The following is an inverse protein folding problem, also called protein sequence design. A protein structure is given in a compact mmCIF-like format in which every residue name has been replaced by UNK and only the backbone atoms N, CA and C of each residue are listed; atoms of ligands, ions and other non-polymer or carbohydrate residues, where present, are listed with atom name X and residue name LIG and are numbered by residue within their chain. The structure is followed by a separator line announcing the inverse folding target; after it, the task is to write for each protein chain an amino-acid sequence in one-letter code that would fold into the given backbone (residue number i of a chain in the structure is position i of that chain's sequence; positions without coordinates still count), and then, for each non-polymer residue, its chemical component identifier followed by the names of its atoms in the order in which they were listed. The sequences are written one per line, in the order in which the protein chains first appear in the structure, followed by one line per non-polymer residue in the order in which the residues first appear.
data_IF_615340491608
#
_entry.id   IF_615340491608
#
_cell.length_a   1.000
_cell.length_b   1.000
_cell.length_c   1.000
_cell.angle_alpha   90.00
_cell.angle_beta   90.00
_cell.angle_gamma   90.00
#
_symmetry.space_group_name_H-M   'P 1'
#
loop_
_entity.id
_entity.type
_entity.pdbx_description
1 polymer ?
#
# COMPACT_ATOMS: atom_id res chain seq x y z
N UNK A 1 -37.28 -19.10 20.57
CA UNK A 1 -35.74 -18.15 19.60
C UNK A 1 -35.77 -17.49 18.14
N UNK A 2 -36.04 -16.14 18.27
CA UNK A 2 -36.19 -15.49 17.05
C UNK A 2 -34.80 -16.31 16.29
N UNK A 3 -35.50 -16.68 14.65
CA UNK A 3 -34.35 -16.97 14.15
C UNK A 3 -33.70 -15.23 13.56
N UNK A 4 -32.56 -15.72 13.79
CA UNK A 4 -31.39 -14.28 13.13
C UNK A 4 -31.81 -14.36 10.92
N UNK A 5 -32.42 -13.72 10.62
CA UNK A 5 -32.44 -13.84 9.29
C UNK A 5 -31.34 -12.50 8.97
N UNK A 6 -30.32 -12.81 8.71
CA UNK A 6 -29.72 -12.09 8.15
C UNK A 6 -28.28 -12.23 8.94
N UNK A 7 -27.04 -11.19 8.28
CA UNK A 7 -26.26 -10.61 8.66
C UNK A 7 -26.18 -9.44 9.76
N UNK A 8 -25.59 -9.49 11.37
CA UNK A 8 -25.97 -8.08 11.84
C UNK A 8 -25.87 -6.97 11.16
N UNK A 9 -26.77 -6.04 11.93
CA UNK A 9 -27.70 -4.73 11.19
C UNK A 9 -25.95 -4.13 10.72
N UNK A 10 -24.88 -4.09 11.64
CA UNK A 10 -23.75 -3.30 11.48
C UNK A 10 -23.22 -3.72 10.32
N UNK A 11 -23.26 -5.22 10.06
CA UNK A 11 -22.04 -5.58 9.19
C UNK A 11 -21.35 -4.71 8.28
N UNK A 12 -19.91 -4.72 8.31
CA UNK A 12 -19.50 -3.98 7.04
C UNK A 12 -19.09 -4.68 5.66
N UNK A 13 -20.23 -4.06 4.77
CA UNK A 13 -19.80 -4.34 3.64
C UNK A 13 -18.94 -3.44 2.77
N UNK A 14 -17.76 -4.47 1.85
CA UNK A 14 -17.14 -3.62 1.41
C UNK A 14 -16.21 -4.05 -0.04
N UNK A 15 -14.97 -3.35 -0.10
CA UNK A 15 -14.22 -4.49 -0.67
C UNK A 15 -12.27 -3.86 -0.48
N UNK A 16 -11.79 -4.38 -0.47
CA UNK A 16 -10.23 -3.99 -0.57
C UNK A 16 -9.43 -3.96 -2.04
N UNK A 17 -8.19 -3.25 -1.18
CA UNK A 17 -7.04 -3.08 -2.37
C UNK A 17 -5.63 -2.76 -1.75
N UNK A 18 -4.52 -2.75 -2.33
CA UNK A 18 -3.27 -2.31 -1.53
C UNK A 18 -2.88 -1.50 -2.45
N UNK A 19 -2.18 0.03 -2.35
CA UNK A 19 -1.91 0.98 -2.79
C UNK A 19 -1.35 0.63 -3.84
N UNK A 20 -0.25 0.04 -3.77
CA UNK A 20 0.70 -0.66 -4.38
C UNK A 20 0.10 -1.51 -5.97
N UNK A 21 -0.92 -2.12 -6.11
CA UNK A 21 -1.69 -2.73 -6.78
C UNK A 21 -2.65 -1.82 -7.86
N UNK A 22 -3.26 -0.53 -7.50
CA UNK A 22 -3.78 -0.07 -8.31
C UNK A 22 -3.64 1.36 -8.19
N UNK A 23 -3.08 2.04 -7.27
CA UNK A 23 -3.02 3.86 -7.08
C UNK A 23 -1.92 4.20 -8.54
N UNK A 24 -1.00 3.91 -8.58
CA UNK A 24 -0.06 4.04 -9.82
C UNK A 24 0.86 5.19 -9.31
N UNK A 25 0.99 6.44 -10.26
CA UNK A 25 1.38 7.75 -10.19
C UNK A 25 2.59 7.43 -9.27
N UNK A 26 3.81 6.44 -9.46
CA UNK A 26 4.71 5.66 -8.51
C UNK A 26 6.08 6.91 -8.38
N UNK A 27 6.07 7.80 -8.95
CA UNK A 27 7.17 8.88 -9.02
C UNK A 27 6.46 10.58 -8.93
N UNK A 28 5.20 10.59 -8.29
CA UNK A 28 4.17 11.65 -8.00
C UNK A 28 4.57 11.86 -6.72
N UNK A 29 3.94 13.07 -6.18
CA UNK A 29 4.09 14.13 -5.32
C UNK A 29 5.07 13.91 -3.93
N UNK A 30 6.08 13.64 -4.36
CA UNK A 30 7.22 13.38 -3.50
C UNK A 30 7.24 11.88 -2.98
N UNK A 31 5.90 10.49 -4.24
CA UNK A 31 6.88 9.32 -3.67
C UNK A 31 7.86 8.57 -3.84
N UNK A 32 8.70 8.03 -2.78
CA UNK A 32 10.00 7.12 -3.24
C UNK A 32 9.51 5.91 -3.91
N UNK A 33 10.71 5.21 -4.14
CA UNK A 33 10.96 3.95 -4.92
C UNK A 33 10.06 3.24 -3.67
N UNK A 34 9.15 1.71 -3.90
CA UNK A 34 8.78 0.60 -2.57
C UNK A 34 9.47 -0.27 -3.45
N UNK A 35 9.13 -1.64 -2.43
CA UNK A 35 9.69 -3.13 -2.80
C UNK A 35 8.78 -3.63 -4.46
N UNK A 36 7.85 -2.85 -4.58
CA UNK A 36 6.78 -3.57 -5.09
C UNK A 36 7.11 -2.37 -6.75
N UNK A 37 7.81 -1.86 -6.74
CA UNK A 37 8.00 -1.20 -7.98
C UNK A 37 9.41 -1.27 -8.62
N UNK A 38 9.33 -2.47 -8.03
CA UNK A 38 10.97 -3.32 -9.01
C UNK A 38 10.42 -4.40 -9.08
N UNK A 39 8.94 -4.93 -9.12
CA UNK A 39 8.33 -5.94 -9.52
C UNK A 39 7.96 -5.79 -10.79
N UNK A 40 8.67 -6.68 -12.32
CA UNK A 40 8.54 -6.38 -13.43
C UNK A 40 7.54 -7.45 -13.80
N UNK A 41 6.65 -6.94 -15.15
CA UNK A 41 5.69 -7.90 -15.95
C UNK A 41 6.53 -9.10 -16.07
N UNK A 42 6.08 -10.33 -15.94
CA UNK A 42 6.38 -11.52 -16.75
C UNK A 42 5.17 -12.47 -17.13
N UNK A 43 5.41 -12.03 -18.63
CA UNK A 43 4.23 -12.85 -19.38
C UNK A 43 3.88 -14.44 -18.78
N UNK A 44 2.98 -14.84 -19.14
CA UNK A 44 2.13 -16.02 -18.17
C UNK A 44 3.02 -17.41 -19.11
N UNK A 45 3.35 -17.51 -19.83
CA UNK A 45 4.52 -18.38 -20.64
C UNK A 45 5.65 -18.59 -19.94
N UNK A 46 5.67 -17.49 -19.24
CA UNK A 46 7.37 -17.53 -18.70
C UNK A 46 7.32 -17.67 -17.07
N UNK A 47 5.96 -17.36 -16.64
CA UNK A 47 5.93 -17.68 -15.16
C UNK A 47 6.01 -19.18 -14.52
N UNK A 48 7.16 -19.31 -13.70
CA UNK A 48 7.87 -20.15 -12.94
C UNK A 48 6.18 -20.80 -11.98
N UNK A 49 6.72 -22.11 -11.42
CA UNK A 49 5.68 -22.50 -10.49
C UNK A 49 5.55 -21.98 -9.05
N UNK A 50 6.91 -21.03 -9.21
CA UNK A 50 7.35 -20.15 -7.69
C UNK A 50 6.00 -18.70 -7.17
N UNK A 51 5.37 -18.67 -6.04
CA UNK A 51 5.12 -17.61 -5.68
C UNK A 51 6.10 -16.92 -5.23
N UNK A 52 6.91 -15.95 -6.48
CA UNK A 52 7.81 -15.13 -6.00
C UNK A 52 7.36 -13.64 -6.22
N UNK A 53 7.46 -12.41 -5.78
CA UNK A 53 7.53 -11.06 -5.74
C UNK A 53 8.85 -10.54 -5.63
N UNK A 54 9.81 -11.45 -5.33
CA UNK A 54 11.07 -11.63 -4.85
C UNK A 54 12.02 -10.85 -6.30
N UNK A 55 12.13 -10.41 -6.03
CA UNK A 55 13.61 -9.20 -6.84
C UNK A 55 14.60 -9.25 -6.28
N UNK A 56 16.00 -9.73 -6.94
CA UNK A 56 17.20 -9.75 -6.43
C UNK A 56 17.94 -8.59 -6.54
N UNK A 57 19.03 -8.17 -5.08
CA UNK A 57 19.87 -7.35 -5.71
C UNK A 57 20.17 -6.86 -7.18
N UNK A 58 20.76 -7.66 -7.55
CA UNK A 58 21.48 -7.85 -8.82
C UNK A 58 20.29 -7.23 -9.90
N UNK A 59 18.81 -7.64 -9.84
CA UNK A 59 17.58 -7.18 -10.70
C UNK A 59 17.49 -5.88 -10.08
N UNK A 60 17.69 -5.48 -9.19
CA UNK A 60 16.88 -4.16 -8.55
C UNK A 60 18.20 -2.94 -8.95
N UNK A 61 19.28 -3.62 -8.69
CA UNK A 61 20.67 -2.29 -9.15
C UNK A 61 20.45 -2.79 -10.93
N UNK A 62 20.33 -3.66 -11.98
CA UNK A 62 19.98 -3.19 -13.17
C UNK A 62 18.57 -2.48 -13.82
N UNK A 63 17.59 -2.71 -12.54
CA UNK A 63 16.18 -1.82 -13.01
C UNK A 63 16.46 -0.22 -12.62
N UNK A 64 17.69 -0.13 -11.72
CA UNK A 64 17.97 1.38 -11.71
C UNK A 64 18.78 1.67 -12.26
N UNK A 65 20.02 1.03 -13.09
CA UNK A 65 20.71 1.23 -14.13
C UNK A 65 20.32 1.83 -15.41
N UNK A 66 18.64 1.57 -15.12
CA UNK A 66 17.88 1.81 -16.58
C UNK A 66 18.31 0.94 -17.56
N UNK A 67 18.49 -0.50 -17.51
CA UNK A 67 19.10 -1.44 -18.42
C UNK A 67 17.78 -2.14 -18.56
N UNK A 68 17.71 -1.88 -19.65
CA UNK A 68 16.63 -2.38 -20.59
C UNK A 68 14.69 -1.90 -21.05
N UNK A 69 14.18 -2.09 -21.63
CA UNK A 69 12.93 -1.58 -21.91
C UNK A 69 11.95 -3.10 -21.02
N UNK A 70 11.54 -2.25 -20.21
CA UNK A 70 10.94 -3.08 -19.06
C UNK A 70 9.40 -2.53 -18.34
N UNK A 71 8.55 -3.14 -18.51
CA UNK A 71 6.97 -2.75 -17.96
C UNK A 71 6.96 -3.20 -16.64
N UNK A 72 6.80 -2.36 -15.70
CA UNK A 72 6.36 -2.23 -14.33
C UNK A 72 5.02 -1.71 -13.82
N UNK A 73 4.14 -3.62 -13.64
CA UNK A 73 2.72 -2.81 -13.63
C UNK A 73 2.05 -2.26 -12.70
N UNK A 74 2.67 -2.10 -11.58
CA UNK A 74 2.84 -1.63 -9.94
C UNK A 74 2.77 0.14 -10.29
N UNK A 75 4.07 0.49 -10.91
CA UNK A 75 3.82 1.63 -11.46
C UNK A 75 2.92 2.54 -11.61
N UNK A 76 2.18 1.99 -12.36
CA UNK A 76 1.25 3.32 -13.47
C UNK A 76 0.13 2.29 -12.64
N UNK A 77 -0.70 1.39 -12.15
CA UNK A 77 -1.61 0.61 -11.35
C UNK A 77 -2.78 0.98 -12.59
N UNK A 78 -3.87 1.33 -12.18
CA UNK A 78 -5.48 1.91 -12.29
C UNK A 78 -5.38 2.83 -12.59
N UNK A 79 -4.34 3.88 -12.14
CA UNK A 79 -4.41 5.15 -11.53
C UNK A 79 -5.25 6.21 -10.86
N UNK A 80 -5.59 5.24 -9.77
CA UNK A 80 -6.44 5.37 -8.78
C UNK A 80 -6.33 7.00 -8.09
N UNK A 81 -4.81 7.29 -8.20
CA UNK A 81 -3.78 8.46 -7.66
C UNK A 81 -4.94 9.62 -8.08
N UNK A 82 -5.07 9.49 -9.69
CA UNK A 82 -5.59 10.47 -10.43
C UNK A 82 -7.07 10.40 -10.37
N UNK A 83 -7.70 9.20 -10.17
CA UNK A 83 -8.88 8.86 -10.41
C UNK A 83 -9.88 8.27 -8.90
N UNK A 84 -9.35 8.86 -8.37
CA UNK A 84 -10.04 7.98 -6.58
C UNK A 84 -11.53 8.50 -6.72
N UNK A 85 -11.75 9.58 -6.92
CA UNK A 85 -13.33 10.36 -6.67
C UNK A 85 -14.24 9.55 -7.66
N UNK A 86 -14.03 9.44 -8.79
CA UNK A 86 -14.95 8.54 -9.89
C UNK A 86 -15.24 7.39 -9.03
N UNK A 87 -13.77 6.46 -8.78
CA UNK A 87 -13.48 5.31 -8.14
C UNK A 87 -14.76 4.34 -6.75
N UNK A 88 -14.52 6.12 -5.84
CA UNK A 88 -15.15 6.14 -4.75
C UNK A 88 -16.93 6.31 -4.62
N UNK A 89 -16.98 6.86 -5.35
CA UNK A 89 -18.20 6.95 -6.30
C UNK A 89 -19.21 5.89 -6.77
N UNK A 90 -18.48 5.02 -7.49
CA UNK A 90 -18.91 3.86 -7.78
C UNK A 90 -18.90 2.70 -6.96
N UNK A 91 -18.02 2.79 -5.55
CA UNK A 91 -18.04 2.36 -4.83
C UNK A 91 -19.07 2.63 -3.70
N UNK A 92 -19.44 4.25 -3.80
CA UNK A 92 -20.33 4.28 -3.12
C UNK A 92 -22.31 4.18 -4.19
N UNK A 93 -22.28 3.53 -5.69
CA UNK A 93 -23.53 3.39 -5.78
C UNK A 93 -23.51 1.88 -5.53
N UNK A 94 -22.46 1.02 -5.17
CA UNK A 94 -22.35 -0.43 -4.98
C UNK A 94 -23.54 -0.66 -3.80
N UNK A 95 -23.15 0.64 -2.46
CA UNK A 95 -23.62 0.33 -1.42
C UNK A 95 -22.53 -0.06 -0.22
N UNK A 96 -21.39 0.02 -0.74
CA UNK A 96 -20.10 0.30 0.48
C UNK A 96 -20.35 0.84 2.00
N UNK A 97 -20.21 0.20 2.79
CA UNK A 97 -20.07 0.82 4.40
C UNK A 97 -18.73 1.01 4.64
N UNK A 98 -17.42 -0.25 4.26
CA UNK A 98 -16.16 -0.20 4.42
C UNK A 98 -15.25 0.16 3.10
N UNK A 99 -13.88 0.61 2.62
CA UNK A 99 -13.40 0.28 1.92
C UNK A 99 -11.52 0.46 2.64
N UNK A 100 -11.59 -1.23 2.15
CA UNK A 100 -10.17 -1.62 3.00
C UNK A 100 -9.09 -0.90 1.70
N UNK A 101 -8.20 -0.05 1.92
CA UNK A 101 -6.79 0.05 1.39
C UNK A 101 -5.32 0.32 2.26
N UNK A 102 -4.24 0.17 1.95
CA UNK A 102 -3.21 0.30 2.45
C UNK A 102 -2.78 1.99 2.41
N UNK A 103 -2.36 2.59 2.94
CA UNK A 103 -1.32 3.89 2.63
C UNK A 103 -0.36 3.43 2.40
N UNK A 104 0.20 3.88 1.30
CA UNK A 104 2.16 2.88 1.19
C UNK A 104 2.79 4.23 1.93
N UNK A 105 3.95 3.10 2.31
CA UNK A 105 4.76 4.26 3.26
C UNK A 105 5.83 4.60 2.44
N UNK A 106 6.36 4.34 1.24
CA UNK A 106 7.01 5.01 0.20
C UNK A 106 6.01 6.52 -0.23
N UNK A 107 5.08 7.01 0.66
CA UNK A 107 4.54 8.23 0.25
C UNK A 107 4.69 9.61 1.15
N UNK A 108 4.48 8.28 2.24
CA UNK A 108 5.00 9.43 3.69
C UNK A 108 6.09 9.65 4.30
N UNK A 109 6.87 8.67 3.96
CA UNK A 109 8.53 8.33 4.33
C UNK A 109 9.22 8.19 2.85
N UNK A 110 9.60 8.98 1.54
CA UNK A 110 10.04 8.01 0.63
C UNK A 110 10.92 7.28 0.84
N UNK A 111 12.00 7.43 1.61
CA UNK A 111 13.27 6.76 2.17
C UNK A 111 13.01 5.92 3.13
N UNK A 112 12.18 6.05 4.28
CA UNK A 112 11.38 5.32 5.08
C UNK A 112 12.60 5.71 6.29
N UNK A 113 13.37 6.00 6.51
CA UNK A 113 14.31 6.51 6.73
C UNK A 113 14.37 7.96 7.31
N UNK A 114 13.59 8.81 6.60
CA UNK A 114 13.37 10.54 6.12
C UNK A 114 12.86 10.45 8.16
N UNK A 115 13.55 12.36 7.99
CA UNK A 115 13.46 12.81 9.43
C UNK A 115 11.80 13.51 9.79
N UNK A 116 11.10 13.75 8.15
CA UNK A 116 9.77 14.49 8.45
C UNK A 116 9.57 13.53 7.06
N UNK A 117 7.79 13.66 7.48
CA UNK A 117 7.05 12.90 6.48
C UNK A 117 7.39 13.87 5.36
N UNK A 118 6.77 13.13 4.40
CA UNK A 118 6.48 13.78 3.00
C UNK A 118 4.57 14.58 3.09
N UNK A 119 4.60 15.52 3.29
CA UNK A 119 3.06 16.10 2.99
C UNK A 119 2.07 16.35 1.94
N UNK A 120 2.98 16.17 0.83
CA UNK A 120 2.05 15.87 -0.65
C UNK A 120 1.41 14.67 -0.18
N UNK A 121 1.97 12.96 0.53
CA UNK A 121 1.57 12.02 0.57
C UNK A 121 0.73 12.11 1.77
N UNK A 122 1.10 13.21 2.71
CA UNK A 122 -0.13 13.05 3.99
C UNK A 122 -1.70 13.20 3.14
N UNK A 123 -1.47 14.84 2.34
CA UNK A 123 -2.66 15.51 1.68
C UNK A 123 -3.28 14.62 0.84
N UNK A 124 -2.98 13.73 0.09
CA UNK A 124 -3.04 12.61 -0.93
C UNK A 124 -4.33 11.91 -0.12
N UNK A 125 -3.55 10.76 1.24
CA UNK A 125 -4.52 9.86 2.04
C UNK A 125 -5.72 11.14 2.56
N UNK A 126 -5.58 12.32 3.30
CA UNK A 126 -6.53 12.66 3.85
C UNK A 126 -7.64 13.09 3.00
N UNK A 127 -7.47 14.07 1.30
CA UNK A 127 -8.25 13.53 0.31
C UNK A 127 -9.24 12.16 -0.32
N UNK A 128 -8.44 11.25 -0.03
CA UNK A 128 -8.80 9.76 -0.85
C UNK A 128 -9.74 9.62 0.90
N UNK A 129 -9.57 10.12 1.86
CA UNK A 129 -10.51 9.68 3.23
C UNK A 129 -11.57 10.80 3.89
N UNK A 130 -11.74 12.24 2.96
CA UNK A 130 -12.46 12.50 3.18
C UNK A 130 -13.39 12.34 1.85
N UNK A 131 -12.96 11.66 0.60
CA UNK A 131 -14.23 11.45 -0.62
C UNK A 131 -14.81 10.18 0.14
N UNK A 132 -14.08 9.28 1.05
CA UNK A 132 -14.57 7.85 1.58
C UNK A 132 -15.71 8.43 2.26
N UNK A 133 -15.10 9.17 3.24
CA UNK A 133 -16.27 9.32 4.49
C UNK A 133 -17.70 10.31 3.86
N UNK A 134 -17.26 11.41 2.76
CA UNK A 134 -18.54 12.36 2.32
C UNK A 134 -19.64 11.05 1.45
N UNK A 135 -19.20 9.61 1.43
CA UNK A 135 -20.23 8.85 0.62
C UNK A 135 -20.97 8.09 1.96
N UNK A 136 -20.16 8.62 3.10
CA UNK A 136 -20.56 7.07 4.24
C UNK A 136 -19.82 5.48 4.53
N UNK A 137 -18.78 6.12 4.01
CA UNK A 137 -17.52 4.95 3.53
C UNK A 137 -16.84 5.10 4.66
N UNK A 138 -16.36 3.78 5.44
CA UNK A 138 -15.33 3.89 6.03
C UNK A 138 -13.96 3.56 6.10
N UNK A 139 -13.03 4.60 6.15
CA UNK A 139 -11.49 3.79 5.62
C UNK A 139 -11.02 2.52 6.75
N UNK A 140 -10.73 1.34 6.30
CA UNK A 140 -10.17 0.50 6.86
C UNK A 140 -8.47 0.17 5.94
N UNK A 141 -7.80 0.98 7.11
CA UNK A 141 -6.25 1.05 7.00
C UNK A 141 -5.55 -0.01 7.17
N UNK A 142 -4.52 -0.80 6.02
CA UNK A 142 -3.83 -1.48 6.02
C UNK A 142 -1.99 -0.90 6.34
N UNK A 143 -1.56 -0.86 7.70
CA UNK A 143 0.14 0.07 7.15
C UNK A 143 0.94 -0.43 7.05
N UNK A 144 1.47 -2.09 6.75
CA UNK A 144 2.35 -2.35 5.78
C UNK A 144 1.78 -4.10 4.83
N UNK A 145 1.67 -3.25 3.58
CA UNK A 145 0.51 -4.31 2.66
C UNK A 145 1.99 -4.74 1.24
N UNK A 146 2.84 -5.17 1.77
CA UNK A 146 4.15 -5.67 0.86
C UNK A 146 4.75 -4.17 -0.20
N UNK A 147 4.55 -3.50 0.25
CA UNK A 147 5.56 -2.01 -0.31
C UNK A 147 6.12 -1.09 0.53
N UNK A 148 7.61 -1.99 1.58
CA UNK A 148 8.36 -1.39 2.06
C UNK A 148 8.91 0.04 1.37
N UNK A 149 9.63 0.52 2.09
CA UNK A 149 10.18 1.82 1.23
C UNK A 149 11.87 1.02 0.31
N UNK A 150 12.12 1.22 -0.55
CA UNK A 150 13.42 0.77 -1.24
C UNK A 150 14.60 0.75 -0.81
N UNK A 151 14.71 2.04 -0.26
CA UNK A 151 15.77 2.51 0.62
C UNK A 151 15.95 1.63 2.06
N UNK A 152 14.90 1.12 2.36
CA UNK A 152 15.30 0.18 3.86
C UNK A 152 15.71 -1.14 3.36
N UNK A 153 15.36 -1.67 2.02
CA UNK A 153 15.63 -3.08 1.38
C UNK A 153 17.31 -2.77 1.11
N UNK A 154 17.87 -1.66 0.48
CA UNK A 154 18.97 -1.51 0.33
C UNK A 154 19.81 -1.26 0.82
N UNK A 155 19.66 -0.59 2.35
CA UNK A 155 21.03 0.29 3.32
C UNK A 155 20.76 -0.63 4.52
N UNK A 156 19.22 -1.30 4.82
CA UNK A 156 18.82 -2.00 6.11
C UNK A 156 19.15 -3.60 5.94
N UNK A 157 18.53 -4.20 4.79
CA UNK A 157 18.35 -5.63 4.55
C UNK A 157 16.84 -5.94 4.64
N UNK A 158 16.35 -4.97 4.32
CA UNK A 158 14.86 -4.33 5.22
C UNK A 158 14.60 -5.25 6.51
N UNK A 159 13.44 -5.65 6.83
CA UNK A 159 13.22 -6.61 7.87
C UNK A 159 14.03 -7.57 8.76
N UNK A 160 15.30 -7.66 8.30
CA UNK A 160 16.18 -8.29 8.87
C UNK A 160 17.51 -7.36 10.32
N UNK A 161 17.04 -5.85 9.67
CA UNK A 161 17.55 -5.17 10.91
C UNK A 161 16.83 -4.48 11.84
N UNK A 162 16.82 -4.61 13.20
CA UNK A 162 16.32 -3.74 14.42
C UNK A 162 15.73 -2.66 13.91
N UNK A 163 16.41 -1.59 13.26
CA UNK A 163 16.03 -0.21 13.02
C UNK A 163 14.87 -0.01 12.56
N UNK A 164 14.07 -1.14 11.09
CA UNK A 164 13.31 -0.91 10.61
C UNK A 164 11.94 -0.86 11.32
N UNK A 165 12.58 -1.51 13.06
CA UNK A 165 10.82 -1.23 13.73
C UNK A 165 10.86 -0.07 13.90
N UNK A 166 11.99 0.73 14.66
CA UNK A 166 11.69 2.27 14.79
C UNK A 166 11.32 3.20 13.52
N UNK A 167 11.84 2.98 12.22
CA UNK A 167 11.35 3.22 10.86
C UNK A 167 9.48 3.42 10.65
N UNK A 168 9.36 2.30 11.05
CA UNK A 168 7.69 1.84 11.32
C UNK A 168 6.55 2.25 12.45
N UNK A 169 7.23 2.36 13.53
CA UNK A 169 6.94 2.58 14.83
C UNK A 169 6.95 4.10 14.31
N UNK A 170 7.87 5.32 13.33
CA UNK A 170 7.72 6.70 13.25
C UNK A 170 6.84 6.46 11.95
N UNK A 171 6.33 6.02 11.14
CA UNK A 171 5.64 5.81 10.06
C UNK A 171 3.81 5.44 10.43
N UNK A 172 3.87 4.70 11.25
CA UNK A 172 2.50 4.05 12.34
C UNK A 172 2.46 5.53 13.07
N UNK A 173 3.01 5.98 14.06
CA UNK A 173 2.55 7.40 14.85
C UNK A 173 2.09 8.42 14.11
N UNK A 174 3.09 8.62 12.73
CA UNK A 174 2.81 9.95 11.99
C UNK A 174 1.25 9.63 11.54
N UNK A 175 0.96 8.79 10.87
CA UNK A 175 -0.19 8.27 10.25
C UNK A 175 -1.43 7.98 11.16
N UNK A 176 -0.86 7.42 12.09
CA UNK A 176 -2.10 7.45 13.50
C UNK A 176 -2.66 8.95 14.21
N UNK A 177 -1.48 9.63 14.41
CA UNK A 177 -1.80 11.20 14.74
C UNK A 177 -2.47 12.17 13.68
N UNK A 178 -2.40 12.05 12.68
CA UNK A 178 -2.76 12.78 10.84
C UNK A 178 -4.32 12.07 10.96
N UNK A 179 -4.41 10.50 10.72
CA UNK A 179 -5.70 10.57 10.65
C UNK A 179 -6.51 9.90 11.65
N UNK A 180 -6.22 10.54 12.82
CA UNK A 180 -7.06 9.90 14.29
C UNK A 180 -8.62 10.14 14.14
N UNK A 181 -9.16 11.08 12.77
CA UNK A 181 -10.35 11.27 13.11
C UNK A 181 -11.14 11.09 12.49
N UNK A 182 -10.59 10.23 11.36
CA UNK A 182 -10.82 9.73 9.81
C UNK A 182 -10.73 8.04 9.54
N UNK A 183 -9.93 7.68 10.75
CA UNK A 183 -9.86 6.36 10.31
C UNK A 183 -9.74 5.53 11.50
N UNK A 184 -11.00 4.38 12.08
CA UNK A 184 -11.22 3.47 13.17
C UNK A 184 -10.57 2.25 13.31
N UNK A 185 -10.66 1.99 11.77
CA UNK A 185 -10.24 0.13 12.15
C UNK A 185 -8.42 0.21 11.14
N UNK A 186 -7.81 -0.21 11.85
CA UNK A 186 -6.02 -0.20 11.63
C UNK A 186 -5.68 -1.90 11.78
N UNK A 187 -4.91 -2.16 10.38
CA UNK A 187 -4.17 -3.36 10.04
C UNK A 187 -2.59 -3.36 10.28
N UNK A 188 -1.80 -3.99 11.29
CA UNK A 188 -0.30 -3.40 10.98
C UNK A 188 0.24 -4.00 9.86
N UNK A 189 0.16 -5.60 9.52
CA UNK A 189 0.88 -6.27 8.77
C UNK A 189 0.15 -7.06 8.21
N UNK A 190 0.01 -6.93 6.08
CA UNK A 190 -0.76 -8.05 5.69
C UNK A 190 -0.08 -8.81 5.74
N UNK A 191 -1.03 -9.93 6.01
CA UNK A 191 -0.70 -11.60 5.88
C UNK A 191 1.64 -11.60 6.53
N UNK A 192 1.50 -11.49 7.66
CA UNK A 192 2.84 -11.28 8.22
C UNK A 192 3.66 -12.58 8.21
N UNK A 193 2.83 -13.50 8.19
CA UNK A 193 3.27 -14.72 7.82
C UNK A 193 4.10 -15.12 6.42
N UNK A 194 3.56 -14.02 5.02
CA UNK A 194 4.20 -14.75 3.59
C UNK A 194 6.11 -13.94 3.95
N UNK A 195 6.13 -13.73 4.64
CA UNK A 195 7.52 -13.21 5.09
C UNK A 195 8.48 -14.67 5.28
N UNK A 196 7.73 -15.22 5.28
CA UNK A 196 8.62 -16.78 5.43
C UNK A 196 8.87 -17.48 3.93
N UNK A 197 7.80 -17.09 3.18
CA UNK A 197 7.97 -17.37 1.53
C UNK A 197 8.04 -16.37 1.06
N UNK A 198 8.48 -15.19 0.92
CA UNK A 198 8.60 -13.53 0.30
C UNK A 198 9.50 -13.03 1.05
N UNK A 199 10.53 -13.29 1.61
CA UNK A 199 11.44 -12.37 2.95
C UNK A 199 11.16 -10.86 1.88
N UNK A 200 11.22 -10.64 0.67
CA UNK A 200 11.45 -9.31 -0.52
C UNK A 200 10.12 -8.65 0.00
N UNK A 201 8.99 -9.03 0.23
CA UNK A 201 7.54 -8.02 0.60
C UNK A 201 8.03 -7.80 1.64
N UNK A 202 7.99 -7.67 2.46
CA UNK A 202 8.52 -7.83 4.34
C UNK A 202 7.94 -8.68 5.02
#
# INVERSE_FOLDING_TARGET
MKKNEGFPKEFLWGGATAANQFEGAYNEGGKGLSTADMVRFIPKEERGSGFSLDVSRKEIEAILADEGDKVFPKRFGVDFYHHYKEDIALLAEMGFKVFRMSINWARIFPNGDDTTPNEEGLEFYDAVFDECLKYGIEPLVTLSHYETPLNLTLKYNGWADRKVIDFFVNYAETVFKRYKDKVKYWLTFNEINIIALSPYTG
#
